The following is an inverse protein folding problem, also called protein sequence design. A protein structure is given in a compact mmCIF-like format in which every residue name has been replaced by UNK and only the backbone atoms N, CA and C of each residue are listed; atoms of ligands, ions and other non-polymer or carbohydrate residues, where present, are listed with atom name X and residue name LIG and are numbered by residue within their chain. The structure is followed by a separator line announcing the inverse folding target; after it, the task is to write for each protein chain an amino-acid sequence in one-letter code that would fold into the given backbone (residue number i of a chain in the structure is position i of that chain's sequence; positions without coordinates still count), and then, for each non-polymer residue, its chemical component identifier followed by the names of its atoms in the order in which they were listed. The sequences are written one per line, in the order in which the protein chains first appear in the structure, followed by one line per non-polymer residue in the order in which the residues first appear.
data_IF_241043625506
#
_entry.id   IF_241043625506
#
_cell.length_a   1.000
_cell.length_b   1.000
_cell.length_c   1.000
_cell.angle_alpha   90.00
_cell.angle_beta   90.00
_cell.angle_gamma   90.00
#
_symmetry.space_group_name_H-M   'P 1'
#
loop_
_entity.id
_entity.type
_entity.pdbx_description
1 polymer ?
#
# COMPACT_ATOMS: atom_id res chain seq x y z
N UNK A 1 8.64 2.19 -7.18
CA UNK A 1 8.27 3.54 -7.10
C UNK A 1 7.06 3.89 -6.62
N UNK A 2 6.05 2.82 -6.99
CA UNK A 2 4.66 2.86 -7.04
C UNK A 2 3.99 2.65 -5.82
N UNK A 3 4.52 1.85 -4.91
CA UNK A 3 4.02 1.40 -3.55
C UNK A 3 4.01 2.80 -2.38
N UNK A 4 4.72 3.38 -2.59
CA UNK A 4 4.51 5.26 -1.96
C UNK A 4 3.34 5.81 -2.36
N UNK A 5 3.00 5.89 -3.51
CA UNK A 5 1.66 6.37 -4.07
C UNK A 5 0.47 6.17 -3.47
N UNK A 6 0.45 4.70 -3.05
CA UNK A 6 -0.85 3.70 -2.89
C UNK A 6 -0.66 4.19 -1.10
N UNK A 7 0.24 4.52 -0.36
CA UNK A 7 -0.05 5.17 0.92
C UNK A 7 -0.70 5.93 1.21
N UNK A 8 0.13 6.46 0.25
CA UNK A 8 -0.18 8.67 -0.03
C UNK A 8 -1.06 8.40 0.20
N UNK A 9 -2.34 7.91 -0.83
CA UNK A 9 -3.68 8.35 -1.66
C UNK A 9 -4.33 7.48 -0.78
N UNK A 10 -4.13 5.80 -0.53
CA UNK A 10 -5.48 5.26 0.16
C UNK A 10 -5.49 5.01 1.53
N UNK A 11 -4.48 5.26 1.69
CA UNK A 11 -3.60 5.03 3.34
C UNK A 11 -4.46 6.13 4.52
N UNK A 12 -3.94 7.40 3.72
CA UNK A 12 -4.19 8.47 4.13
C UNK A 12 -5.65 8.96 4.01
N UNK A 13 -6.48 8.74 3.11
CA UNK A 13 -7.48 9.31 2.84
C UNK A 13 -8.17 8.06 3.64
N UNK A 14 -8.01 6.93 3.28
CA UNK A 14 -8.84 5.67 4.47
C UNK A 14 -8.86 6.40 6.12
N UNK A 15 -7.48 6.25 6.27
CA UNK A 15 -7.72 6.66 7.82
C UNK A 15 -8.20 8.04 8.10
N UNK A 16 -8.34 9.26 7.76
CA UNK A 16 -8.61 10.65 7.41
C UNK A 16 -10.38 10.17 7.39
N UNK A 17 -11.08 9.30 6.46
CA UNK A 17 -12.41 8.84 6.68
C UNK A 17 -12.76 8.29 7.61
N UNK A 18 -11.80 7.55 8.42
CA UNK A 18 -12.51 7.36 9.40
C UNK A 18 -12.34 8.15 10.60
N UNK A 19 -11.46 8.42 10.66
CA UNK A 19 -11.32 10.06 11.85
C UNK A 19 -12.38 10.27 11.91
N UNK A 20 -12.94 11.24 10.68
CA UNK A 20 -13.52 11.93 10.00
C UNK A 20 -15.28 11.26 10.39
N UNK A 21 -15.45 10.27 10.37
CA UNK A 21 -16.96 9.40 10.39
C UNK A 21 -17.32 9.98 11.87
N UNK A 22 -15.99 9.88 13.00
CA UNK A 22 -16.60 10.01 14.52
C UNK A 22 -17.16 11.50 14.66
N UNK A 23 -16.93 12.88 13.99
CA UNK A 23 -17.09 13.63 13.97
C UNK A 23 -18.42 14.18 13.86
N UNK A 24 -18.99 15.14 14.71
CA UNK A 24 -20.46 15.15 14.62
C UNK A 24 -20.49 16.45 14.87
N UNK A 25 -20.64 17.26 13.24
CA UNK A 25 -20.74 18.63 12.87
C UNK A 25 -22.19 19.27 13.65
N UNK A 26 -23.09 18.56 14.17
CA UNK A 26 -24.05 19.68 14.30
C UNK A 26 -24.42 19.37 15.80
N UNK A 27 -24.15 18.53 15.96
CA UNK A 27 -24.46 18.14 18.20
C UNK A 27 -23.52 19.19 19.06
N UNK A 28 -23.48 19.38 20.28
CA UNK A 28 -23.12 20.12 21.21
C UNK A 28 -21.76 19.03 21.09
N UNK A 29 -20.37 20.32 21.36
CA UNK A 29 -19.43 19.81 21.50
C UNK A 29 -18.53 18.52 22.74
N UNK A 30 -19.60 18.10 23.09
CA UNK A 30 -19.54 17.31 24.51
C UNK A 30 -19.57 15.74 24.23
N UNK A 31 -20.93 15.71 22.83
CA UNK A 31 -21.75 14.67 22.53
C UNK A 31 -20.87 13.30 21.39
N UNK A 32 -20.15 14.18 20.89
CA UNK A 32 -18.82 13.44 19.57
C UNK A 32 -17.98 12.52 20.59
N UNK A 33 -17.42 12.65 21.79
CA UNK A 33 -16.93 12.14 22.61
C UNK A 33 -16.48 10.51 22.25
N UNK A 34 -17.59 10.07 22.36
CA UNK A 34 -17.94 8.32 22.49
C UNK A 34 -17.70 8.03 20.94
N UNK A 35 -18.02 8.36 20.36
CA UNK A 35 -17.78 7.97 19.31
C UNK A 35 -16.82 8.28 18.17
N UNK A 36 -16.05 9.39 18.55
CA UNK A 36 -14.69 9.59 18.05
C UNK A 36 -13.88 8.57 18.51
N UNK A 37 -14.03 7.75 20.26
CA UNK A 37 -13.00 7.20 20.82
C UNK A 37 -13.28 6.14 19.66
N UNK A 38 -14.09 5.62 19.87
CA UNK A 38 -14.68 4.28 19.09
C UNK A 38 -14.42 4.12 17.45
N UNK A 39 -13.94 5.18 16.90
CA UNK A 39 -13.49 5.27 15.16
C UNK A 39 -11.64 5.82 15.61
N UNK A 40 -11.18 6.02 16.46
CA UNK A 40 -9.88 6.02 16.71
C UNK A 40 -9.30 4.72 16.90
N UNK A 41 -10.10 3.92 17.74
CA UNK A 41 -9.58 2.02 18.01
C UNK A 41 -10.31 1.57 16.81
N UNK A 42 -11.25 2.01 16.12
CA UNK A 42 -11.76 1.14 14.59
C UNK A 42 -10.35 1.17 13.74
N UNK A 43 -10.00 2.67 13.64
CA UNK A 43 -8.79 3.18 12.13
C UNK A 43 -7.72 2.40 13.03
N UNK A 44 -7.19 2.49 14.47
CA UNK A 44 -6.09 1.84 14.74
C UNK A 44 -5.64 0.33 14.25
N UNK A 45 -6.83 -0.38 15.22
CA UNK A 45 -7.11 -1.54 14.80
C UNK A 45 -7.55 -1.99 13.43
N UNK A 46 -7.59 -1.49 12.15
CA UNK A 46 -7.73 -1.95 11.29
C UNK A 46 -6.13 -1.46 10.27
N UNK A 47 -5.29 -0.30 10.75
CA UNK A 47 -4.28 0.22 10.54
C UNK A 47 -2.81 -1.41 10.59
N UNK A 48 -3.38 -1.65 12.14
CA UNK A 48 -2.81 -3.07 13.04
C UNK A 48 -2.77 -4.02 11.91
N UNK A 49 -4.31 -4.26 12.10
CA UNK A 49 -4.38 -5.84 10.91
C UNK A 49 -3.98 -5.62 9.71
N UNK A 50 -3.81 -4.47 8.94
CA UNK A 50 -3.10 -4.67 7.73
C UNK A 50 -1.75 -4.36 7.31
N UNK A 51 -1.29 -4.14 8.24
CA UNK A 51 0.51 -4.12 8.47
C UNK A 51 0.84 -5.42 9.04
N UNK A 52 0.11 -6.16 9.82
CA UNK A 52 0.25 -7.23 10.25
C UNK A 52 0.30 -8.46 9.06
N UNK A 53 -1.05 -8.34 8.72
CA UNK A 53 -1.43 -9.36 7.47
C UNK A 53 -0.25 -9.25 6.25
N UNK A 54 -0.40 -7.37 5.76
CA UNK A 54 0.68 -7.59 4.88
C UNK A 54 2.46 -8.22 4.69
N UNK A 55 2.73 -8.03 6.43
CA UNK A 55 3.92 -8.39 6.68
C UNK A 55 3.88 -9.88 6.88
N UNK A 56 3.00 -10.61 7.27
CA UNK A 56 2.51 -11.88 6.98
C UNK A 56 2.97 -12.86 5.36
N UNK A 57 2.10 -11.92 4.92
CA UNK A 57 2.31 -11.97 3.61
C UNK A 57 3.34 -12.37 2.26
N UNK A 58 3.84 -10.83 2.64
CA UNK A 58 4.80 -10.32 2.24
C UNK A 58 5.96 -11.45 2.67
N UNK A 59 6.07 -11.22 3.93
CA UNK A 59 7.45 -11.95 4.65
C UNK A 59 7.34 -13.46 4.05
N UNK A 60 5.90 -14.58 4.20
CA UNK A 60 5.85 -15.59 3.89
C UNK A 60 6.29 -15.75 2.02
N UNK A 61 5.51 -14.87 1.39
CA UNK A 61 6.34 -14.92 -0.12
C UNK A 61 7.68 -15.09 -0.05
N UNK A 62 8.32 -13.91 0.86
CA UNK A 62 9.90 -13.73 0.84
C UNK A 62 10.35 -14.99 0.98
N UNK A 63 10.03 -15.72 2.12
CA UNK A 63 10.85 -16.87 2.51
C UNK A 63 10.36 -17.93 1.54
N UNK A 64 9.33 -18.12 1.04
CA UNK A 64 9.50 -19.20 0.04
C UNK A 64 9.19 -18.97 -1.59
N UNK A 65 9.44 -17.87 -2.04
CA UNK A 65 9.79 -17.62 -3.26
C UNK A 65 10.65 -17.06 -4.17
N UNK A 66 11.42 -15.64 -2.77
CA UNK A 66 11.72 -14.81 -3.16
C UNK A 66 11.05 -13.29 -4.39
N UNK A 67 10.97 -12.38 -3.55
CA UNK A 67 10.33 -11.41 -4.25
C UNK A 67 10.99 -10.18 -5.11
N UNK A 68 12.11 -10.68 -5.05
CA UNK A 68 13.32 -9.04 -5.49
C UNK A 68 13.94 -9.86 -6.72
N UNK A 69 13.83 -9.13 -7.58
CA UNK A 69 14.77 -9.81 -8.43
C UNK A 69 16.46 -10.02 -8.36
N UNK A 70 17.33 -10.08 -9.04
CA UNK A 70 18.97 -10.12 -8.95
C UNK A 70 18.96 -8.49 -9.26
N UNK A 71 19.65 -7.89 -8.75
CA UNK A 71 20.24 -6.01 -8.79
C UNK A 71 20.77 -6.20 -10.30
N UNK A 72 21.40 -7.01 -11.21
CA UNK A 72 21.82 -7.31 -12.71
C UNK A 72 20.29 -7.44 -13.68
N UNK A 73 19.72 -8.07 -12.85
CA UNK A 73 18.31 -8.64 -13.94
C UNK A 73 17.11 -7.35 -13.45
N UNK A 74 17.09 -6.53 -12.49
CA UNK A 74 16.66 -5.37 -12.50
C UNK A 74 16.74 -4.10 -13.25
N UNK A 75 18.73 -3.83 -13.17
CA UNK A 75 19.22 -3.14 -14.30
C UNK A 75 18.50 -3.26 -15.55
N UNK A 76 18.72 -4.88 -15.91
CA UNK A 76 18.30 -5.21 -17.43
C UNK A 76 16.65 -5.09 -17.86
N UNK A 77 15.60 -4.96 -16.40
CA UNK A 77 14.49 -4.44 -16.88
C UNK A 77 13.61 -5.83 -16.64
N UNK A 78 12.36 -5.73 -15.79
CA UNK A 78 11.64 -7.24 -15.97
C UNK A 78 11.32 -7.57 -17.30
N UNK A 79 10.99 -6.86 -17.90
CA UNK A 79 10.54 -7.28 -19.72
C UNK A 79 11.73 -7.89 -20.11
N UNK A 80 12.28 -7.63 -20.56
CA UNK A 80 14.08 -8.47 -20.83
C UNK A 80 14.34 -9.89 -20.07
N UNK A 81 14.34 -9.24 -18.71
CA UNK A 81 15.10 -10.94 -17.81
C UNK A 81 14.36 -11.61 -17.46
N UNK A 82 12.80 -11.40 -17.51
CA UNK A 82 11.74 -12.50 -17.15
C UNK A 82 11.02 -12.43 -18.63
N UNK A 83 10.58 -11.23 -19.59
CA UNK A 83 9.84 -11.77 -20.45
C UNK A 83 10.23 -12.14 -21.86
N UNK A 84 11.69 -11.99 -21.71
CA UNK A 84 12.48 -11.87 -23.09
C UNK A 84 12.24 -10.48 -24.20
N UNK A 85 11.57 -9.89 -24.05
CA UNK A 85 10.26 -9.01 -24.76
C UNK A 85 10.78 -7.60 -24.76
N UNK A 86 11.13 -6.63 -25.64
CA UNK A 86 12.00 -5.25 -25.45
C UNK A 86 10.36 -4.49 -25.24
N UNK A 87 10.90 -3.84 -24.13
CA UNK A 87 9.61 -3.04 -24.04
C UNK A 87 9.37 -1.47 -24.83
N UNK A 88 10.35 -1.28 -25.67
CA UNK A 88 10.45 -0.64 -26.56
C UNK A 88 10.65 -1.35 -27.68
N UNK A 89 9.81 -1.52 -28.91
CA UNK A 89 9.85 -1.89 -30.18
C UNK A 89 11.19 -0.86 -31.08
N UNK A 90 11.29 -0.06 -30.70
CA UNK A 90 12.40 0.87 -31.21
C UNK A 90 14.23 0.77 -31.17
N UNK A 91 13.86 -0.32 -29.64
CA UNK A 91 15.46 -0.71 -29.54
C UNK A 91 15.59 -2.15 -29.63
N UNK A 92 14.54 -2.95 -30.43
CA UNK A 92 14.83 -4.74 -30.61
C UNK A 92 15.12 -4.19 -32.55
N UNK A 93 14.84 -3.21 -33.02
CA UNK A 93 15.07 -3.09 -34.42
C UNK A 93 16.96 -2.43 -34.38
N UNK A 94 17.62 -3.27 -34.02
CA UNK A 94 19.16 -3.11 -34.75
C UNK A 94 19.10 -2.89 -36.03
N UNK A 95 19.52 -1.63 -36.15
CA UNK A 95 20.07 -1.54 -37.90
C UNK A 95 21.59 -1.98 -37.92
#
# INVERSE_FOLDING_TARGET
MTMCWAYGRYGLAGAWGGLAAGISVRKPWWSWRGKFASQLVGTLAGCGFALVSGFIVYGGLKAFMGIRMSEEEEQAGADLSIHKIAARPEAGISR
#
